data_IF_942024714310
#
_entry.id   IF_942024714310
#
_cell.length_a   1.000
_cell.length_b   1.000
_cell.length_c   1.000
_cell.angle_alpha   90.00
_cell.angle_beta   90.00
_cell.angle_gamma   90.00
#
_symmetry.space_group_name_H-M   'P 1'
#
loop_
_entity.id
_entity.type
_entity.pdbx_description
1 polymer ?
#
# COMPACT_ATOMS: atom_id res chain seq x y z
N UNK A 1 27.05 -7.04 7.05
CA UNK A 1 26.19 -7.94 8.21
C UNK A 1 26.54 -7.50 9.68
N UNK A 2 25.62 -6.48 10.23
CA UNK A 2 26.13 -6.90 11.72
C UNK A 2 24.94 -7.56 12.63
N UNK A 3 25.36 -7.95 13.83
CA UNK A 3 24.48 -8.77 14.16
C UNK A 3 23.78 -7.70 15.37
N UNK A 4 22.29 -7.99 15.41
CA UNK A 4 21.68 -7.17 17.04
C UNK A 4 20.78 -7.75 17.85
N UNK A 5 21.16 -8.35 18.93
CA UNK A 5 20.93 -8.67 19.91
C UNK A 5 19.59 -7.75 20.32
N UNK A 6 18.56 -8.22 21.26
CA UNK A 6 17.20 -7.31 21.69
C UNK A 6 17.74 -7.84 23.26
N UNK A 7 17.53 -6.65 24.08
CA UNK A 7 17.29 -6.91 25.51
C UNK A 7 16.87 -5.93 26.14
N UNK A 8 15.95 -6.39 27.48
CA UNK A 8 14.96 -5.05 28.42
C UNK A 8 15.61 -5.26 29.58
N UNK A 9 15.76 -4.32 30.36
CA UNK A 9 15.83 -4.19 31.54
C UNK A 9 14.64 -3.55 32.74
N UNK A 10 14.70 -4.09 33.59
CA UNK A 10 13.11 -3.73 34.71
C UNK A 10 13.75 -3.33 36.32
N UNK A 11 13.49 -2.82 36.97
CA UNK A 11 13.31 -2.22 38.63
C UNK A 11 13.17 -3.40 39.55
N UNK A 12 12.50 -4.50 39.09
CA UNK A 12 12.15 -5.93 39.74
C UNK A 12 11.49 -6.37 38.82
N UNK A 13 11.35 -8.28 39.53
CA UNK A 13 10.58 -8.97 38.97
C UNK A 13 9.04 -8.81 38.34
N UNK A 14 8.66 -8.50 39.31
CA UNK A 14 6.99 -8.02 38.58
C UNK A 14 6.44 -7.47 37.37
N UNK A 15 7.55 -6.56 37.41
CA UNK A 15 7.43 -5.53 35.69
C UNK A 15 7.97 -6.48 35.06
N UNK A 16 9.14 -7.33 35.30
CA UNK A 16 9.50 -8.03 34.00
C UNK A 16 8.23 -9.06 34.00
N UNK A 17 7.83 -9.54 34.88
CA UNK A 17 6.56 -10.37 34.39
C UNK A 17 5.64 -10.04 33.65
N UNK A 18 5.29 -9.05 34.00
CA UNK A 18 4.11 -7.70 33.45
C UNK A 18 4.30 -7.58 31.90
N UNK A 19 5.60 -7.16 31.41
CA UNK A 19 5.95 -6.89 30.32
C UNK A 19 6.21 -8.80 29.23
N UNK A 20 6.56 -9.42 30.15
CA UNK A 20 6.39 -10.74 29.54
C UNK A 20 5.65 -11.10 28.77
N UNK A 21 4.05 -10.96 29.65
CA UNK A 21 2.82 -11.23 29.23
C UNK A 21 2.22 -10.34 28.61
N UNK A 22 2.36 -9.02 28.54
CA UNK A 22 1.76 -8.24 27.44
C UNK A 22 2.46 -8.87 26.40
N UNK A 23 3.96 -9.32 26.21
CA UNK A 23 4.32 -9.55 24.74
C UNK A 23 3.52 -10.83 24.38
N UNK A 24 3.18 -11.91 25.46
CA UNK A 24 2.63 -13.12 24.65
C UNK A 24 1.53 -12.64 24.56
N UNK A 25 0.83 -11.90 25.03
CA UNK A 25 -0.69 -11.41 24.17
C UNK A 25 -0.56 -10.58 23.06
N UNK A 26 0.55 -10.07 23.00
CA UNK A 26 1.18 -9.53 21.71
C UNK A 26 0.93 -10.32 20.34
N UNK A 27 1.67 -11.56 20.21
CA UNK A 27 2.09 -12.58 19.93
C UNK A 27 0.70 -13.35 20.04
N UNK A 28 0.10 -13.42 20.44
CA UNK A 28 -1.30 -14.02 20.06
C UNK A 28 -2.25 -13.20 19.11
N UNK A 29 -2.05 -12.21 19.19
CA UNK A 29 -3.04 -11.16 18.63
C UNK A 29 -1.68 -10.98 16.91
N UNK A 30 -1.07 -11.21 16.66
CA UNK A 30 -0.11 -11.52 15.54
C UNK A 30 -0.87 -11.62 14.08
N UNK A 31 -1.29 -10.43 13.19
CA UNK A 31 -1.77 -11.05 11.84
C UNK A 31 -1.53 -11.51 11.50
N UNK A 32 -0.36 -12.18 11.11
CA UNK A 32 0.73 -13.22 10.14
C UNK A 32 -0.02 -14.63 11.06
N UNK A 33 0.08 -14.59 12.28
CA UNK A 33 -0.36 -15.86 12.81
C UNK A 33 -2.03 -15.88 12.79
N UNK A 34 -2.52 -15.37 13.08
CA UNK A 34 -4.06 -15.45 12.70
C UNK A 34 -4.31 -15.42 11.49
N UNK A 35 -3.64 -14.79 10.17
CA UNK A 35 -4.01 -15.10 8.57
C UNK A 35 -3.30 -16.42 7.97
N UNK A 36 -2.68 -16.89 8.66
CA UNK A 36 -2.34 -18.41 8.75
C UNK A 36 -3.74 -19.26 9.09
N UNK A 37 -3.62 -19.19 10.42
CA UNK A 37 -4.86 -20.07 11.02
C UNK A 37 -6.10 -19.88 10.91
N UNK A 38 -6.43 -18.66 9.96
CA UNK A 38 -7.63 -18.27 9.83
C UNK A 38 -7.71 -18.89 8.31
N UNK A 39 -6.42 -18.96 7.49
CA UNK A 39 -6.33 -19.08 6.18
C UNK A 39 -7.54 -17.80 5.23
N UNK A 40 -6.54 -16.63 6.03
CA UNK A 40 -6.89 -15.59 5.61
C UNK A 40 -5.76 -14.52 3.67
N UNK A 41 -5.08 -15.04 4.60
CA UNK A 41 -3.90 -14.93 3.07
C UNK A 41 -2.56 -15.62 3.65
N UNK A 42 -1.70 -15.72 2.24
CA UNK A 42 -0.45 -16.31 2.13
C UNK A 42 0.82 -15.43 1.58
N UNK A 43 1.58 -15.07 1.82
CA UNK A 43 3.22 -14.52 1.22
C UNK A 43 3.86 -15.85 0.65
N UNK A 44 3.72 -16.10 -0.73
CA UNK A 44 4.23 -17.12 -1.33
C UNK A 44 5.73 -16.62 -1.91
N UNK A 45 6.46 -18.10 -2.82
CA UNK A 45 7.75 -17.88 -3.36
C UNK A 45 7.56 -16.72 -4.74
N UNK A 46 6.14 -16.49 -4.93
CA UNK A 46 6.33 -15.26 -5.95
C UNK A 46 6.63 -14.12 -5.42
N UNK A 47 7.28 -13.55 -4.78
CA UNK A 47 7.98 -12.84 -4.10
C UNK A 47 8.27 -12.18 -2.61
N UNK A 48 8.74 -11.97 -1.99
CA UNK A 48 8.29 -10.75 -0.37
C UNK A 48 7.85 -9.84 -1.01
N UNK A 49 6.47 -9.57 0.47
CA UNK A 49 5.97 -8.18 -0.10
C UNK A 49 4.54 -8.49 -0.72
N UNK A 50 4.00 -9.43 -1.31
CA UNK A 50 3.34 -9.22 -2.67
C UNK A 50 2.13 -10.80 -1.74
N UNK A 51 1.13 -10.15 -1.53
CA UNK A 51 0.13 -10.96 -0.94
C UNK A 51 -0.62 -11.57 -1.41
N UNK A 52 -1.23 -13.19 -1.23
CA UNK A 52 -2.02 -13.17 -1.63
C UNK A 52 -3.63 -13.49 -1.05
N UNK A 53 -4.42 -13.05 -1.35
CA UNK A 53 -5.46 -12.76 -0.59
C UNK A 53 -6.47 -14.24 -1.15
N UNK A 54 -6.36 -14.99 -0.23
CA UNK A 54 -7.21 -16.28 0.14
C UNK A 54 -9.05 -16.21 0.01
N UNK A 55 -9.52 -16.94 -0.52
CA UNK A 55 -11.05 -16.18 -0.09
C UNK A 55 -12.02 -16.02 0.85
N UNK A 56 -11.31 -16.59 2.24
CA UNK A 56 -11.86 -15.67 3.04
C UNK A 56 -11.52 -14.31 3.87
N UNK A 57 -9.99 -13.81 3.26
CA UNK A 57 -9.72 -12.91 3.38
C UNK A 57 -9.85 -11.59 2.49
N UNK A 58 -10.43 -12.64 1.48
CA UNK A 58 -10.61 -11.43 -0.10
C UNK A 58 -12.28 -11.11 0.15
N UNK A 59 -13.27 -11.64 0.93
CA UNK A 59 -14.39 -11.24 1.68
C UNK A 59 -14.03 -10.04 2.21
N UNK A 60 -13.10 -10.35 3.36
CA UNK A 60 -13.13 -9.42 4.26
C UNK A 60 -12.94 -8.14 3.72
N UNK A 61 -12.05 -8.15 2.44
CA UNK A 61 -11.40 -6.66 1.98
C UNK A 61 -12.43 -6.58 0.85
N UNK A 62 -13.39 -7.34 0.61
CA UNK A 62 -14.27 -7.16 -0.43
C UNK A 62 -15.06 -6.12 -0.08
N UNK A 63 -15.55 -6.22 1.14
CA UNK A 63 -16.59 -5.72 2.23
C UNK A 63 -16.09 -4.27 2.81
N UNK A 64 -14.73 -4.57 2.78
CA UNK A 64 -14.14 -3.11 3.27
C UNK A 64 -13.64 -1.86 2.10
N UNK A 65 -13.86 -2.30 0.45
CA UNK A 65 -13.82 -1.93 -0.17
C UNK A 65 -14.66 -1.68 -1.23
N UNK A 66 -16.22 -2.24 -0.75
CA UNK A 66 -17.46 -1.86 -1.27
C UNK A 66 -18.17 -0.67 -0.18
N UNK A 67 -17.80 -1.21 1.24
CA UNK A 67 -17.98 0.05 2.47
C UNK A 67 -17.36 1.31 1.85
N UNK A 68 -16.07 1.49 1.56
CA UNK A 68 -15.66 2.44 1.11
C UNK A 68 -16.39 3.60 0.16
N UNK A 69 -16.06 2.60 -1.43
CA UNK A 69 -16.85 3.26 -2.14
C UNK A 69 -18.44 3.94 -2.36
N UNK A 70 -19.14 3.01 -1.32
CA UNK A 70 -20.38 3.54 -0.91
C UNK A 70 -20.09 5.11 -0.14
N UNK A 71 -19.66 4.90 0.43
CA UNK A 71 -19.21 5.99 1.50
C UNK A 71 -18.98 7.26 0.64
N UNK A 72 -17.60 7.34 -0.49
CA UNK A 72 -17.11 8.06 -1.06
C UNK A 72 -18.33 8.39 -2.41
N UNK A 73 -18.97 7.74 -2.79
CA UNK A 73 -20.36 8.16 -4.05
C UNK A 73 -21.18 8.87 -3.36
N UNK A 74 -21.44 8.28 -1.55
CA UNK A 74 -22.67 9.17 -0.88
C UNK A 74 -22.16 10.72 -0.83
N UNK A 75 -20.45 11.07 -0.62
CA UNK A 75 -19.92 12.09 -0.46
C UNK A 75 -19.59 12.83 -1.64
N UNK A 76 -19.91 12.35 -2.80
CA UNK A 76 -19.75 13.11 -4.29
C UNK A 76 -18.64 13.09 -4.52
N UNK A 77 -17.83 11.91 -4.61
CA UNK A 77 -16.59 11.22 -5.63
C UNK A 77 -16.59 10.95 -6.35
N UNK A 78 -16.32 11.38 -7.13
CA UNK A 78 -16.33 10.37 -8.48
C UNK A 78 -15.13 9.44 -8.52
N UNK A 79 -15.43 8.20 -8.91
CA UNK A 79 -15.01 7.24 -8.91
C UNK A 79 -14.11 6.52 -10.08
N UNK A 80 -12.59 6.53 -9.44
CA UNK A 80 -11.44 6.49 -10.98
C UNK A 80 -10.89 4.65 -11.30
N UNK A 81 -10.84 4.55 -12.36
CA UNK A 81 -9.29 3.69 -12.24
C UNK A 81 -8.62 3.41 -13.47
N UNK A 82 -7.58 3.90 -12.50
CA UNK A 82 -5.93 3.92 -13.41
C UNK A 82 -5.25 2.71 -13.66
N UNK A 83 -4.31 2.94 -14.68
CA UNK A 83 -3.54 1.75 -15.30
C UNK A 83 -2.31 2.02 -14.11
N UNK A 84 -1.72 0.34 -13.92
CA UNK A 84 -0.81 -0.08 -13.00
C UNK A 84 0.98 0.93 -13.53
N UNK A 85 1.01 0.79 -14.87
CA UNK A 85 2.02 1.16 -15.51
C UNK A 85 2.07 2.53 -16.29
N UNK A 86 2.92 3.31 -16.40
CA UNK A 86 3.32 4.57 -17.30
C UNK A 86 4.48 4.89 -17.54
N UNK A 87 4.57 5.73 -18.55
CA UNK A 87 6.18 6.30 -18.97
C UNK A 87 6.99 6.42 -17.93
N UNK A 88 8.07 6.68 -18.16
CA UNK A 88 9.37 7.21 -17.24
C UNK A 88 8.81 8.70 -17.45
N UNK A 89 8.47 9.66 -18.37
CA UNK A 89 8.39 10.90 -17.98
C UNK A 89 7.42 11.48 -17.26
N UNK A 90 6.37 10.56 -16.76
CA UNK A 90 5.15 10.66 -16.60
C UNK A 90 5.83 11.41 -14.60
N UNK A 91 6.58 10.18 -14.05
CA UNK A 91 6.97 10.47 -13.26
C UNK A 91 8.19 11.03 -12.71
N UNK A 92 8.81 11.44 -13.89
CA UNK A 92 9.68 12.88 -13.85
C UNK A 92 8.68 14.17 -14.07
N UNK A 93 7.93 14.70 -15.01
CA UNK A 93 7.24 15.72 -14.38
C UNK A 93 6.36 15.88 -13.26
N UNK A 94 6.32 14.61 -12.68
CA UNK A 94 5.82 15.00 -11.34
C UNK A 94 6.73 15.13 -9.89
N UNK A 95 7.97 15.35 -10.68
CA UNK A 95 9.23 15.14 -9.42
C UNK A 95 9.44 13.81 -8.37
N UNK A 96 8.66 13.06 -8.99
CA UNK A 96 8.71 11.57 -8.24
C UNK A 96 9.84 10.59 -8.44
N UNK A 97 10.47 10.77 -9.51
CA UNK A 97 11.72 10.35 -9.53
C UNK A 97 12.89 10.95 -8.85
N UNK A 98 12.89 11.99 -8.45
CA UNK A 98 13.92 13.18 -7.89
C UNK A 98 13.45 12.46 -6.53
N UNK A 99 12.65 12.33 -6.05
CA UNK A 99 12.67 11.87 -4.46
C UNK A 99 12.33 10.42 -3.93
N UNK A 100 11.58 9.61 -4.92
CA UNK A 100 11.06 8.04 -5.04
C UNK A 100 11.96 6.98 -5.49
N UNK A 101 12.80 7.64 -6.41
CA UNK A 101 13.42 6.41 -7.29
C UNK A 101 13.91 5.23 -6.36
N UNK A 102 14.50 5.57 -5.52
CA UNK A 102 15.11 4.14 -4.37
C UNK A 102 14.47 3.47 -3.68
N UNK A 103 12.87 4.02 -4.01
CA UNK A 103 11.53 3.65 -3.24
C UNK A 103 10.69 2.79 -4.34
N UNK A 104 11.51 2.99 -5.50
CA UNK A 104 10.34 2.30 -6.98
C UNK A 104 11.14 1.21 -7.43
N UNK A 105 10.36 0.38 -8.18
CA UNK A 105 10.83 -0.97 -9.09
C UNK A 105 11.42 -0.02 -9.92
N UNK A 106 12.42 -1.65 -10.43
CA UNK A 106 13.18 -0.92 -11.96
C UNK A 106 12.36 -0.15 -12.67
N UNK A 107 13.03 0.40 -14.23
CA UNK A 107 12.09 1.07 -15.42
C UNK A 107 12.42 -0.47 -16.20
N UNK A 108 11.33 -0.70 -16.81
CA UNK A 108 11.24 -1.75 -18.03
C UNK A 108 11.22 -0.97 -19.02
N UNK A 109 12.58 -1.44 -20.21
CA UNK A 109 12.30 -0.89 -21.04
C UNK A 109 11.67 -1.57 -22.53
N UNK A 110 10.62 -0.79 -23.23
CA UNK A 110 9.71 -1.42 -24.29
C UNK A 110 9.71 -0.64 -25.33
N UNK A 111 10.31 -1.41 -26.48
CA UNK A 111 10.32 -0.16 -27.61
C UNK A 111 11.17 1.14 -28.12
N UNK A 112 12.10 1.11 -27.14
CA UNK A 112 13.16 2.40 -27.22
C UNK A 112 12.29 3.08 -25.72
N UNK A 113 11.30 3.12 -25.14
CA UNK A 113 10.92 3.57 -24.13
C UNK A 113 10.26 3.09 -23.24
N UNK A 114 11.17 3.92 -21.64
CA UNK A 114 11.30 3.70 -20.34
C UNK A 114 9.49 3.83 -19.52
N UNK A 115 8.86 2.21 -19.34
CA UNK A 115 8.02 2.48 -18.54
C UNK A 115 8.40 1.83 -16.86
N UNK A 116 7.49 2.13 -16.14
CA UNK A 116 7.81 2.16 -14.78
C UNK A 116 6.84 1.62 -13.68
N UNK A 117 6.37 1.11 -13.10
CA UNK A 117 5.39 0.49 -11.95
C UNK A 117 5.08 1.99 -10.85
N UNK A 118 3.73 2.13 -11.10
CA UNK A 118 3.67 3.06 -10.35
C UNK A 118 3.36 2.94 -8.97
N UNK A 119 4.25 3.90 -8.22
CA UNK A 119 4.78 4.15 -6.52
C UNK A 119 3.55 5.57 -6.00
N UNK A 120 3.00 5.95 -6.69
CA UNK A 120 1.30 6.68 -6.49
C UNK A 120 0.42 6.65 -7.58
N UNK A 121 -0.65 7.09 -7.00
CA UNK A 121 -1.60 7.31 -8.18
C UNK A 121 -2.31 8.95 -8.32
N UNK A 122 -1.41 9.42 -7.32
CA UNK A 122 -1.45 11.02 -8.09
C UNK A 122 -1.32 11.89 -8.99
N UNK A 123 -0.21 11.42 -10.02
CA UNK A 123 -0.09 11.91 -11.18
C UNK A 123 -0.82 11.35 -11.97
N UNK A 124 -1.61 10.12 -12.54
CA UNK A 124 -3.10 9.55 -13.21
C UNK A 124 -4.03 10.71 -12.83
N UNK A 125 -4.25 10.82 -11.64
CA UNK A 125 -5.82 11.35 -11.32
C UNK A 125 -5.92 12.89 -12.32
N UNK A 126 -4.06 13.47 -12.35
CA UNK A 126 -3.73 15.01 -12.59
C UNK A 126 -4.29 14.53 -14.03
N UNK A 127 -3.57 13.55 -15.03
CA UNK A 127 -4.08 13.15 -16.50
C UNK A 127 -5.38 13.63 -16.67
N UNK A 128 -6.56 12.52 -15.70
CA UNK A 128 -7.99 12.48 -15.73
C UNK A 128 -8.57 13.69 -15.78
N UNK A 129 -7.67 14.91 -14.79
CA UNK A 129 -8.61 16.01 -14.29
C UNK A 129 -8.12 16.92 -15.93
N UNK A 130 -6.99 16.66 -16.55
CA UNK A 130 -6.46 17.62 -17.56
C UNK A 130 -6.86 17.18 -18.95
N UNK A 131 -7.55 16.01 -18.93
CA UNK A 131 -8.31 16.00 -20.44
C UNK A 131 -9.61 16.55 -20.31
N UNK A 132 -9.83 17.54 -19.76
CA UNK A 132 -11.40 18.41 -20.02
C UNK A 132 -10.86 19.97 -19.81
N UNK A 133 -11.68 20.85 -20.06
CA UNK A 133 -11.08 22.24 -19.34
C UNK A 133 -12.44 22.46 -18.29
N UNK A 134 -12.41 22.49 -17.34
CA UNK A 134 -12.90 22.94 -15.74
C UNK A 134 -12.87 24.89 -15.84
N UNK A 135 -14.60 25.00 -15.26
CA UNK A 135 -14.59 26.31 -14.99
C UNK A 135 -14.32 26.23 -13.90
N UNK A 136 -14.01 27.56 -12.94
CA UNK A 136 -14.33 28.07 -11.30
C UNK A 136 -15.44 27.17 -10.78
N UNK A 137 -16.58 27.22 -11.64
CA UNK A 137 -18.22 26.32 -11.18
C UNK A 137 -17.81 25.22 -10.62
N UNK A 138 -17.16 24.59 -11.39
CA UNK A 138 -16.71 23.29 -11.30
C UNK A 138 -16.22 22.48 -10.09
N UNK A 139 -15.55 23.35 -9.65
CA UNK A 139 -15.10 22.98 -8.12
C UNK A 139 -16.13 22.47 -7.25
N UNK A 140 -15.99 22.11 -5.63
CA UNK A 140 -14.72 21.06 -5.57
C UNK A 140 -14.76 19.77 -6.61
N UNK A 141 -14.25 19.68 -7.67
CA UNK A 141 -13.98 18.29 -7.85
C UNK A 141 -13.00 17.21 -6.97
N UNK A 142 -14.26 16.17 -6.84
CA UNK A 142 -13.83 15.36 -5.76
C UNK A 142 -13.76 13.88 -6.57
N UNK A 143 -12.31 13.35 -6.85
CA UNK A 143 -11.91 11.69 -7.06
C UNK A 143 -11.26 10.92 -6.66
N UNK A 144 -11.47 9.65 -6.54
CA UNK A 144 -11.52 8.59 -5.35
C UNK A 144 -11.08 7.21 -6.08
N UNK A 145 -9.86 6.71 -5.96
CA UNK A 145 -9.40 5.23 -6.61
C UNK A 145 -8.86 4.50 -5.54
N UNK A 146 -9.18 2.85 -5.39
CA UNK A 146 -8.78 1.85 -4.87
C UNK A 146 -7.00 1.39 -5.84
N UNK A 147 -6.19 2.47 -5.54
CA UNK A 147 -5.19 1.98 -6.76
C UNK A 147 -3.84 1.59 -5.86
N UNK A 148 -3.94 0.87 -6.39
CA UNK A 148 -3.02 -0.53 -6.27
C UNK A 148 -1.51 -0.24 -7.17
N UNK A 149 -0.40 0.52 -5.64
CA UNK A 149 0.42 0.73 -5.90
C UNK A 149 1.54 -0.54 -5.60
N UNK A 150 2.86 -0.01 -6.11
CA UNK A 150 3.93 -0.75 -5.99
C UNK A 150 5.21 -0.10 -5.33
N UNK A 151 5.90 -0.49 -4.32
CA UNK A 151 7.12 0.42 -3.93
C UNK A 151 8.26 -0.69 -3.84
N UNK A 152 9.40 -0.46 -3.76
CA UNK A 152 10.54 -1.19 -3.86
C UNK A 152 11.33 -1.08 -2.15
N UNK A 153 10.39 -1.54 -1.27
CA UNK A 153 10.91 -2.17 0.08
C UNK A 153 12.08 -3.39 0.23
N UNK A 154 13.01 -2.19 0.88
CA UNK A 154 13.88 -3.81 1.03
C UNK A 154 13.53 -5.03 1.73
N UNK A 155 14.19 -6.09 1.44
CA UNK A 155 13.45 -7.73 2.02
C UNK A 155 13.48 -7.16 3.64
N UNK A 156 14.33 -7.09 4.18
CA UNK A 156 14.92 -7.10 5.46
C UNK A 156 13.41 -6.51 5.84
N UNK A 157 12.84 -5.65 5.68
CA UNK A 157 11.53 -4.52 6.43
C UNK A 157 10.30 -5.26 6.12
N UNK A 158 9.82 -6.21 5.10
CA UNK A 158 8.93 -6.51 4.76
C UNK A 158 8.16 -7.31 6.10
N UNK A 159 7.19 -6.94 6.41
CA UNK A 159 6.41 -7.50 7.76
C UNK A 159 5.06 -7.78 7.46
N UNK A 160 4.36 -8.79 7.04
CA UNK A 160 2.95 -9.61 7.26
C UNK A 160 2.29 -8.15 6.17
N UNK A 161 1.29 -7.91 6.40
CA UNK A 161 0.46 -7.25 5.78
C UNK A 161 0.93 -5.21 5.43
N UNK A 162 1.41 -5.44 7.01
CA UNK A 162 1.90 -4.21 7.22
C UNK A 162 2.83 -3.24 6.64
N UNK A 163 3.98 -3.47 5.88
CA UNK A 163 4.97 -3.33 4.98
C UNK A 163 5.34 -4.20 4.22
N UNK A 164 4.82 -3.76 2.80
CA UNK A 164 4.83 -5.00 1.79
C UNK A 164 5.07 -3.82 0.59
N UNK A 165 5.28 -4.88 -0.88
CA UNK A 165 5.65 -3.65 -2.06
C UNK A 165 4.50 -3.69 -3.01
N UNK A 166 3.38 -4.66 -2.89
CA UNK A 166 2.19 -4.04 -3.22
C UNK A 166 1.09 -4.20 -2.44
N UNK A 167 0.69 -2.94 -3.14
CA UNK A 167 -0.79 -2.46 -1.74
C UNK A 167 -1.84 -1.36 -2.44
N UNK A 168 -2.89 -1.71 -2.23
CA UNK A 168 -3.77 -1.20 -2.83
C UNK A 168 -4.18 0.13 -1.62
N UNK A 169 -3.81 1.38 -2.27
CA UNK A 169 -3.89 2.67 -1.35
C UNK A 169 -5.91 2.87 -1.56
N UNK A 170 -6.02 3.82 -0.46
CA UNK A 170 -7.14 4.85 -0.85
C UNK A 170 -7.16 5.85 -0.62
N UNK A 171 -7.13 5.86 -2.16
CA UNK A 171 -5.89 7.96 -2.60
C UNK A 171 -7.53 8.47 -3.01
N UNK A 172 -7.58 9.43 -2.65
CA UNK A 172 -9.13 10.46 -2.74
C UNK A 172 -8.04 11.85 -2.95
N UNK A 173 -8.24 12.45 -3.77
CA UNK A 173 -8.14 14.40 -4.67
C UNK A 173 -9.42 14.95 -3.96
N UNK A 174 -9.43 15.82 -3.73
CA UNK A 174 -10.24 17.09 -3.19
C UNK A 174 -10.10 18.40 -3.56
#
# INVERSE_FOLDING_TARGET
MLQRIYGTAWENEDQLKAYLHFKEEAKRRDHRRLGQDLDLFSIQAAGGGLVFWHPKGAIIRHIIEDTWKKIHMERGYDLLYTPHVAKADLWKISGHLDFYKENMFDQMEIEEELYQLRPMNCPYHVLVYKRQLHSYRDFPIRVAELGTVYRYELSGSLHGLFRVRGFTQVCFQT
#
